data_IF_959600326135
#
_entry.id   IF_959600326135
#
_cell.length_a   1.000
_cell.length_b   1.000
_cell.length_c   1.000
_cell.angle_alpha   90.00
_cell.angle_beta   90.00
_cell.angle_gamma   90.00
#
_symmetry.space_group_name_H-M   'P 1'
#
loop_
_entity.id
_entity.type
_entity.pdbx_description
1 polymer ?
#
# COMPACT_ATOMS: atom_id res chain seq x y z
N UNK A 1 1.42 -27.48 -6.00
CA UNK A 1 2.70 -26.10 -6.33
C UNK A 1 2.35 -25.85 -7.80
N UNK A 2 2.40 -24.76 -7.80
CA UNK A 2 1.94 -24.20 -9.50
C UNK A 2 3.57 -24.73 -9.76
N UNK A 3 3.80 -24.59 -11.34
CA UNK A 3 4.85 -24.84 -12.04
C UNK A 3 5.65 -23.70 -11.66
N UNK A 4 7.15 -23.58 -11.21
CA UNK A 4 8.03 -22.52 -11.56
C UNK A 4 9.12 -23.16 -12.19
N UNK A 5 9.10 -21.80 -13.22
CA UNK A 5 10.39 -21.93 -14.09
C UNK A 5 11.59 -21.22 -13.70
N UNK A 6 11.82 -20.82 -12.72
CA UNK A 6 12.85 -19.84 -11.97
C UNK A 6 13.63 -20.65 -11.01
N UNK A 7 15.13 -19.98 -11.22
CA UNK A 7 16.08 -20.74 -10.14
C UNK A 7 16.14 -20.05 -9.05
N UNK A 8 16.25 -20.99 -8.00
CA UNK A 8 16.28 -20.64 -6.58
C UNK A 8 18.12 -20.51 -6.38
N UNK A 9 18.37 -19.56 -5.24
CA UNK A 9 19.91 -19.23 -5.02
C UNK A 9 19.42 -20.04 -3.31
N UNK A 10 20.31 -21.83 -3.43
CA UNK A 10 20.16 -22.51 -2.33
C UNK A 10 20.75 -22.25 -0.96
N UNK A 11 21.53 -20.99 -1.25
CA UNK A 11 22.11 -20.46 -0.19
C UNK A 11 21.77 -19.39 0.68
N UNK A 12 20.72 -18.68 -0.18
CA UNK A 12 19.91 -17.58 0.32
C UNK A 12 18.88 -18.10 0.85
N UNK A 13 17.91 -19.77 0.75
CA UNK A 13 17.28 -20.22 1.57
C UNK A 13 17.47 -20.85 2.76
N UNK A 14 18.71 -21.14 2.29
CA UNK A 14 19.61 -22.34 3.53
C UNK A 14 20.18 -20.71 4.89
N UNK A 15 20.62 -19.61 4.09
CA UNK A 15 20.85 -18.62 5.24
C UNK A 15 19.47 -18.00 5.86
N UNK A 16 18.91 -18.07 5.63
CA UNK A 16 17.12 -17.41 5.34
C UNK A 16 16.34 -18.61 7.03
N UNK A 17 16.57 -19.65 6.28
CA UNK A 17 16.43 -20.73 7.77
C UNK A 17 17.12 -20.61 9.36
N UNK A 18 18.77 -20.61 8.34
CA UNK A 18 19.20 -20.26 9.96
C UNK A 18 19.19 -19.19 10.77
N UNK A 19 19.02 -18.17 9.53
CA UNK A 19 18.70 -16.87 10.79
C UNK A 19 17.28 -16.71 11.14
N UNK A 20 16.16 -17.01 10.27
CA UNK A 20 15.11 -17.30 10.77
C UNK A 20 14.97 -17.98 12.35
N UNK A 21 15.64 -18.92 12.67
CA UNK A 21 15.52 -19.57 13.75
C UNK A 21 16.66 -19.24 14.56
N UNK A 22 17.82 -18.30 14.38
CA UNK A 22 18.33 -17.79 15.36
C UNK A 22 17.60 -16.94 16.06
N UNK A 23 17.39 -16.11 15.10
CA UNK A 23 17.62 -14.48 15.70
C UNK A 23 15.39 -13.86 15.02
N UNK A 24 14.88 -14.59 14.09
CA UNK A 24 13.63 -14.53 14.13
C UNK A 24 12.74 -13.73 14.95
N UNK A 25 12.76 -14.16 16.36
CA UNK A 25 11.33 -14.07 17.06
C UNK A 25 11.91 -12.56 17.21
N UNK A 26 13.38 -12.73 17.83
CA UNK A 26 14.07 -11.15 19.13
C UNK A 26 13.88 -9.96 17.39
N UNK A 27 13.54 -10.12 16.47
CA UNK A 27 14.32 -9.10 15.12
C UNK A 27 12.72 -9.06 15.01
N UNK A 28 12.07 -9.81 15.03
CA UNK A 28 10.57 -9.63 14.59
C UNK A 28 9.90 -8.71 15.70
N UNK A 29 9.99 -8.79 17.31
CA UNK A 29 9.73 -8.08 18.20
C UNK A 29 10.34 -6.60 18.56
N UNK A 30 11.80 -6.13 17.73
CA UNK A 30 12.45 -5.08 17.86
C UNK A 30 11.17 -4.24 16.49
N UNK A 31 11.67 -5.07 15.54
CA UNK A 31 10.42 -4.06 14.30
C UNK A 31 9.16 -4.09 15.03
N UNK A 32 8.46 -4.65 15.81
CA UNK A 32 6.87 -4.38 16.25
C UNK A 32 7.48 -3.07 17.43
N UNK A 33 8.34 -2.48 18.04
CA UNK A 33 8.35 -2.11 19.07
C UNK A 33 8.79 -0.92 17.86
N UNK A 34 9.40 -1.20 17.48
CA UNK A 34 10.07 0.58 16.19
C UNK A 34 8.62 0.79 15.60
N UNK A 35 7.80 -0.15 14.92
CA UNK A 35 6.53 0.17 14.19
C UNK A 35 5.26 0.25 15.89
N UNK A 36 5.22 0.07 16.32
CA UNK A 36 4.42 0.74 17.41
C UNK A 36 4.74 2.15 18.20
N UNK A 37 5.90 2.46 18.14
CA UNK A 37 6.58 3.54 18.70
C UNK A 37 5.84 4.99 17.76
N UNK A 38 5.74 4.40 16.56
CA UNK A 38 5.04 5.57 15.36
C UNK A 38 3.73 5.08 14.77
N UNK A 39 3.02 4.77 15.93
CA UNK A 39 1.50 4.12 15.65
C UNK A 39 1.19 5.32 15.94
N UNK A 40 -0.34 5.83 15.33
CA UNK A 40 -1.34 6.83 15.71
C UNK A 40 -0.84 8.24 15.82
N UNK A 41 -0.12 7.86 15.10
CA UNK A 41 0.84 9.80 14.33
C UNK A 41 0.38 9.83 13.06
N UNK A 42 -0.45 9.68 12.55
CA UNK A 42 -0.64 9.95 11.22
C UNK A 42 0.09 11.03 10.01
N UNK A 43 0.39 11.99 11.19
CA UNK A 43 1.00 13.79 10.33
C UNK A 43 2.36 13.33 9.87
N UNK A 44 2.82 12.26 10.97
CA UNK A 44 4.28 11.94 10.56
C UNK A 44 4.38 10.88 9.34
N UNK A 45 3.31 10.46 8.99
CA UNK A 45 2.68 9.31 7.84
C UNK A 45 4.19 8.26 7.94
N UNK A 46 4.69 7.88 9.11
CA UNK A 46 5.44 7.06 9.68
C UNK A 46 4.91 5.15 10.07
N UNK A 47 3.29 5.49 10.13
CA UNK A 47 2.84 4.48 10.26
C UNK A 47 3.53 2.95 9.29
N UNK A 48 3.88 1.97 10.40
CA UNK A 48 4.27 0.38 9.21
C UNK A 48 5.59 0.69 8.59
N UNK A 49 6.65 1.83 9.10
CA UNK A 49 7.65 2.30 8.58
C UNK A 49 8.97 1.36 9.61
N UNK A 50 9.88 1.12 9.09
CA UNK A 50 11.05 1.36 9.33
C UNK A 50 11.94 1.97 8.68
N UNK A 51 12.54 3.22 9.89
CA UNK A 51 12.93 3.92 8.79
C UNK A 51 14.83 3.71 8.31
N UNK A 52 15.39 4.30 7.67
CA UNK A 52 16.94 3.79 6.80
C UNK A 52 17.45 3.93 8.28
N UNK A 53 17.87 4.08 9.10
CA UNK A 53 18.51 4.43 10.16
C UNK A 53 18.60 3.14 11.17
N UNK A 54 17.07 3.23 11.34
CA UNK A 54 16.63 2.08 11.84
C UNK A 54 16.82 0.72 11.27
N UNK A 55 16.91 0.67 10.29
CA UNK A 55 17.62 0.11 8.97
C UNK A 55 18.87 -1.10 9.38
N UNK A 56 19.94 0.19 9.45
CA UNK A 56 21.46 0.18 9.91
C UNK A 56 21.32 -0.53 10.97
N UNK A 57 20.52 -0.06 12.10
CA UNK A 57 20.87 -0.31 13.62
C UNK A 57 20.25 -1.74 13.67
N UNK A 58 19.20 -1.80 12.95
CA UNK A 58 18.93 -3.81 13.24
C UNK A 58 19.55 -4.40 12.51
N UNK A 59 20.10 -4.09 11.27
CA UNK A 59 21.28 -5.13 10.58
C UNK A 59 22.34 -5.06 11.75
N UNK A 60 23.44 -3.97 12.05
CA UNK A 60 24.47 -4.30 13.24
C UNK A 60 23.89 -5.47 13.87
N UNK A 61 22.88 -4.80 14.74
CA UNK A 61 22.28 -5.71 16.18
C UNK A 61 22.67 -7.04 16.10
N UNK A 62 21.93 -7.20 14.79
CA UNK A 62 21.59 -8.93 14.49
C UNK A 62 22.31 -9.58 13.50
N UNK A 63 23.49 -8.99 13.24
CA UNK A 63 24.79 -9.24 12.54
C UNK A 63 24.18 -9.75 10.87
N UNK A 64 23.15 -8.76 10.16
CA UNK A 64 22.94 -9.09 8.97
C UNK A 64 23.32 -8.23 8.06
N UNK A 65 23.91 -9.43 6.90
CA UNK A 65 24.90 -9.21 5.62
C UNK A 65 24.42 -8.17 4.55
N UNK A 66 23.06 -8.15 4.63
CA UNK A 66 22.30 -7.30 3.17
C UNK A 66 20.97 -6.47 4.18
N UNK A 67 20.44 -5.80 3.19
CA UNK A 67 19.11 -5.34 3.88
C UNK A 67 18.32 -6.17 3.19
N UNK A 68 18.53 -6.78 2.08
CA UNK A 68 17.39 -7.84 1.49
C UNK A 68 17.53 -9.19 2.75
N UNK A 69 18.27 -9.30 3.53
CA UNK A 69 18.13 -10.24 4.38
C UNK A 69 17.48 -10.00 5.52
N UNK A 70 17.11 -8.66 6.17
CA UNK A 70 16.60 -7.78 7.18
C UNK A 70 15.08 -7.89 6.48
N UNK A 71 14.66 -7.53 4.86
CA UNK A 71 13.41 -7.58 4.33
C UNK A 71 12.92 -9.06 4.48
N UNK A 72 13.71 -9.85 4.45
CA UNK A 72 13.03 -11.64 3.84
C UNK A 72 12.46 -11.86 5.96
N UNK A 73 13.63 -11.44 6.51
CA UNK A 73 13.01 -11.64 8.35
C UNK A 73 11.99 -11.05 8.68
N UNK A 74 11.86 -9.53 8.14
CA UNK A 74 10.84 -8.84 8.63
C UNK A 74 9.22 -9.21 7.89
N UNK A 75 8.82 -9.65 6.83
CA UNK A 75 7.93 -10.85 6.25
C UNK A 75 7.42 -11.34 7.20
N UNK A 76 7.55 -11.76 8.75
CA UNK A 76 7.26 -12.40 9.64
C UNK A 76 6.21 -11.41 10.59
N UNK A 77 6.75 -10.43 10.74
CA UNK A 77 6.13 -9.17 11.08
C UNK A 77 4.87 -8.55 10.97
N UNK A 78 5.41 -8.38 9.57
CA UNK A 78 4.83 -7.53 8.04
C UNK A 78 3.17 -8.45 8.11
N UNK A 79 3.20 -9.40 8.27
CA UNK A 79 2.08 -11.13 7.86
C UNK A 79 1.47 -10.23 9.24
N UNK A 80 1.76 -10.09 10.66
CA UNK A 80 0.73 -8.99 11.52
C UNK A 80 0.10 -7.85 11.02
N UNK A 81 0.07 -7.21 10.20
CA UNK A 81 -0.74 -6.14 9.08
C UNK A 81 -1.97 -6.64 9.07
N UNK A 82 -1.82 -8.13 8.64
CA UNK A 82 -2.92 -8.33 7.36
C UNK A 82 -4.20 -8.68 8.40
N UNK A 83 -5.38 -8.12 7.56
CA UNK A 83 -6.51 -8.20 7.77
C UNK A 83 -7.23 -9.26 7.02
N UNK A 84 -7.60 -10.88 7.45
CA UNK A 84 -7.88 -11.79 6.47
C UNK A 84 -9.19 -12.59 7.12
N UNK A 85 -10.07 -11.91 7.15
CA UNK A 85 -11.42 -12.99 7.56
C UNK A 85 -12.38 -13.67 7.01
N UNK A 86 -12.06 -13.47 5.73
CA UNK A 86 -12.26 -14.50 4.55
C UNK A 86 -11.11 -15.73 3.99
N UNK A 87 -10.22 -15.75 3.78
CA UNK A 87 -9.68 -16.89 3.65
C UNK A 87 -8.63 -17.29 4.67
N UNK A 88 -8.21 -16.40 5.75
CA UNK A 88 -7.04 -16.80 6.98
C UNK A 88 -5.98 -17.06 6.19
N UNK A 89 -5.58 -16.33 4.96
CA UNK A 89 -4.35 -17.10 4.27
C UNK A 89 -3.47 -15.57 4.50
N UNK A 90 -2.85 -14.74 5.71
CA UNK A 90 -2.34 -14.00 6.04
C UNK A 90 -0.97 -14.02 5.13
N UNK A 91 -0.73 -12.80 4.23
CA UNK A 91 0.00 -12.38 3.50
C UNK A 91 0.81 -11.34 4.23
N UNK A 92 2.40 -11.17 4.09
CA UNK A 92 3.39 -10.07 4.85
C UNK A 92 3.93 -9.93 3.36
N UNK A 93 4.66 -8.47 3.24
CA UNK A 93 5.17 -7.92 1.95
C UNK A 93 6.12 -6.62 3.17
N UNK A 94 7.47 -6.72 2.31
CA UNK A 94 8.15 -5.35 2.53
C UNK A 94 8.74 -4.96 1.57
N UNK A 95 8.42 -3.61 1.66
CA UNK A 95 8.90 -2.61 0.35
C UNK A 95 10.19 -1.91 0.54
N UNK A 96 11.28 -2.02 0.09
CA UNK A 96 12.36 -1.28 0.28
C UNK A 96 12.25 0.08 -0.39
N UNK A 97 11.78 1.44 0.20
CA UNK A 97 11.91 2.84 -0.62
C UNK A 97 13.09 2.88 -1.41
N UNK A 98 12.92 3.74 -2.58
CA UNK A 98 14.44 3.91 -3.62
C UNK A 98 14.80 5.34 -2.80
N UNK A 99 13.82 6.17 -2.33
CA UNK A 99 14.47 7.18 -2.52
C UNK A 99 14.90 7.42 -1.14
N UNK A 100 14.43 7.07 -0.25
CA UNK A 100 14.77 7.10 1.25
C UNK A 100 15.52 5.79 1.96
N UNK A 101 14.83 4.36 1.85
CA UNK A 101 16.21 3.24 2.23
C UNK A 101 15.07 3.05 2.92
N UNK A 102 14.10 3.44 3.39
CA UNK A 102 12.74 2.86 4.46
C UNK A 102 12.30 1.86 4.21
N UNK A 103 11.89 1.06 5.15
CA UNK A 103 11.14 -0.33 4.88
C UNK A 103 9.67 -0.09 5.27
N UNK A 104 8.79 -0.71 4.38
CA UNK A 104 7.62 -0.43 4.25
C UNK A 104 6.98 -1.99 4.58
N UNK A 105 6.52 -1.99 5.56
CA UNK A 105 5.73 -3.12 6.43
C UNK A 105 3.91 -3.40 5.69
N UNK A 106 3.96 -4.33 5.20
CA UNK A 106 2.02 -4.11 4.79
C UNK A 106 1.70 -5.68 4.46
N UNK A 107 0.34 -6.01 4.19
CA UNK A 107 -0.05 -7.33 4.43
C UNK A 107 -1.77 -7.62 3.87
N UNK A 108 -1.91 -8.60 2.98
CA UNK A 108 -3.25 -8.24 2.41
C UNK A 108 -4.40 -7.55 3.25
N UNK A 109 -5.70 -7.56 3.17
CA UNK A 109 -6.86 -6.29 3.63
C UNK A 109 -8.24 -7.01 3.09
N UNK A 110 -8.91 -7.89 3.76
CA UNK A 110 -10.38 -8.21 2.99
C UNK A 110 -11.40 -8.26 3.76
N UNK A 111 -12.72 -7.39 2.96
CA UNK A 111 -14.07 -6.97 3.74
C UNK A 111 -15.00 -7.85 3.51
N UNK A 112 -15.05 -8.30 4.90
CA UNK A 112 -16.58 -9.20 4.61
C UNK A 112 -18.05 -8.66 4.38
N UNK A 113 -18.65 -9.57 3.42
CA UNK A 113 -20.28 -8.98 3.33
C UNK A 113 -20.08 -7.49 1.94
N UNK A 114 -18.80 -7.44 1.46
CA UNK A 114 -18.05 -6.68 0.43
C UNK A 114 -18.45 -7.45 -0.81
N UNK A 115 -18.21 -7.28 -1.93
CA UNK A 115 -17.84 -7.35 -3.44
C UNK A 115 -15.88 -7.63 -3.71
N UNK A 116 -15.40 -9.14 -3.84
CA UNK A 116 -13.97 -8.98 -3.70
C UNK A 116 -13.06 -8.28 -4.43
N UNK A 117 -13.38 -7.30 -5.60
CA UNK A 117 -13.10 -6.13 -5.49
C UNK A 117 -12.51 -5.41 -4.96
N UNK A 118 -12.97 -4.96 -3.65
CA UNK A 118 -12.35 -4.12 -2.59
C UNK A 118 -11.40 -4.95 -2.18
N UNK A 119 -10.68 -6.44 -2.22
CA UNK A 119 -9.50 -6.81 -1.11
C UNK A 119 -8.58 -6.14 -1.56
N UNK A 120 -7.71 -5.64 -0.80
CA UNK A 120 -6.24 -5.18 -1.23
C UNK A 120 -4.91 -6.64 -0.54
N UNK A 121 -4.58 -6.40 -1.54
CA UNK A 121 -3.03 -7.72 -1.75
C UNK A 121 -2.05 -6.60 -1.13
N UNK A 122 -0.87 -7.90 -0.43
CA UNK A 122 0.00 -7.05 0.35
C UNK A 122 1.16 -6.30 -0.65
N UNK A 123 1.33 -6.47 -1.78
CA UNK A 123 2.04 -5.93 -2.44
C UNK A 123 1.05 -4.61 -3.01
N UNK A 124 -0.02 -4.66 -3.23
CA UNK A 124 -1.05 -3.71 -3.44
C UNK A 124 -0.70 -2.68 -2.15
N UNK A 125 -0.90 -3.45 -0.98
CA UNK A 125 -0.82 -2.55 0.50
C UNK A 125 0.62 -1.74 0.34
N UNK A 126 1.90 -2.34 0.13
CA UNK A 126 3.13 -1.89 0.18
C UNK A 126 3.30 -0.84 -0.84
N UNK A 127 2.58 -1.03 -2.12
CA UNK A 127 2.72 -0.14 -3.18
C UNK A 127 2.05 1.39 -3.20
N UNK A 128 0.84 1.44 -2.50
CA UNK A 128 -0.19 2.32 -2.11
C UNK A 128 0.19 3.27 -1.27
N UNK A 129 0.87 2.63 -0.20
CA UNK A 129 1.68 3.17 1.32
C UNK A 129 2.67 3.81 0.43
N UNK A 130 3.58 3.73 -0.53
CA UNK A 130 4.38 4.12 -0.92
C UNK A 130 4.19 5.60 -1.92
N UNK A 131 3.22 5.21 -2.44
CA UNK A 131 2.85 6.29 -3.00
C UNK A 131 2.05 7.64 -2.25
N UNK A 132 1.27 6.94 -1.62
CA UNK A 132 1.05 8.11 -0.30
C UNK A 132 1.97 9.04 0.66
N UNK A 133 3.11 8.18 0.07
CA UNK A 133 4.23 8.78 1.19
C UNK A 133 5.48 9.46 0.05
N UNK A 134 5.18 9.75 -1.61
CA UNK A 134 5.90 9.98 -2.49
C UNK A 134 6.84 9.12 -2.55
N UNK A 135 7.03 8.30 -2.66
CA UNK A 135 8.41 7.32 -3.14
C UNK A 135 8.21 6.56 -4.14
N UNK A 136 9.00 5.64 -4.46
CA UNK A 136 9.06 4.23 -5.39
C UNK A 136 9.26 2.96 -4.38
N UNK A 137 8.99 1.99 -4.59
CA UNK A 137 9.69 0.78 -4.06
C UNK A 137 10.81 0.17 -5.47
N UNK A 138 12.22 0.08 -4.55
CA UNK A 138 13.21 -0.72 -5.18
C UNK A 138 13.02 -2.18 -5.32
N UNK A 139 13.01 -2.60 -4.49
CA UNK A 139 12.69 -3.91 -4.09
C UNK A 139 11.58 -4.58 -3.13
N UNK A 140 10.73 -5.36 -3.17
CA UNK A 140 9.63 -5.78 -2.86
C UNK A 140 10.09 -7.29 -2.18
N UNK A 141 10.36 -7.99 -1.14
CA UNK A 141 10.10 -9.11 -0.55
C UNK A 141 8.95 -9.43 -0.02
N UNK A 142 8.47 -11.01 -0.63
CA UNK A 142 6.94 -11.95 -0.10
C UNK A 142 7.97 -12.99 0.29
N UNK A 143 6.58 -13.28 1.10
CA UNK A 143 6.33 -14.71 1.56
C UNK A 143 5.88 -16.30 0.43
N UNK A 144 5.47 -17.03 0.73
CA UNK A 144 5.33 -18.09 -0.02
C UNK A 144 4.39 -18.04 -1.25
N UNK A 145 3.51 -16.65 -1.40
CA UNK A 145 2.90 -16.42 -2.49
C UNK A 145 3.54 -15.23 -3.29
N UNK A 146 3.42 -15.97 -4.01
CA UNK A 146 4.34 -15.03 -5.51
C UNK A 146 3.15 -14.43 -5.76
N UNK A 147 3.53 -12.88 -6.60
CA UNK A 147 2.35 -11.73 -7.00
C UNK A 147 1.53 -12.28 -7.86
N UNK A 148 0.30 -12.71 -7.60
CA UNK A 148 -0.66 -13.28 -8.52
C UNK A 148 -0.53 -11.99 -9.91
N UNK A 149 -1.87 -12.15 -10.57
CA UNK A 149 -1.78 -11.28 -11.96
C UNK A 149 -2.04 -10.33 -11.83
N UNK A 150 -3.19 -10.14 -10.93
CA UNK A 150 -3.72 -8.70 -10.27
C UNK A 150 -2.78 -8.08 -9.87
N UNK A 151 -1.77 -8.43 -8.80
CA UNK A 151 -0.67 -7.78 -8.51
C UNK A 151 -0.08 -7.57 -9.43
N UNK A 152 0.66 -8.45 -10.39
CA UNK A 152 1.86 -8.13 -11.57
C UNK A 152 1.13 -6.71 -12.41
N UNK A 153 -0.05 -6.77 -12.55
CA UNK A 153 -0.78 -5.75 -13.60
C UNK A 153 -0.67 -3.96 -12.54
N UNK A 154 -1.72 -4.25 -11.24
CA UNK A 154 -1.49 -3.09 -10.43
C UNK A 154 0.63 -2.39 -9.75
N UNK A 155 1.28 -3.02 -10.52
CA UNK A 155 2.56 -3.04 -9.85
C UNK A 155 3.11 -2.26 -11.08
N UNK A 156 3.26 -2.64 -12.29
CA UNK A 156 3.33 -2.18 -13.85
C UNK A 156 2.80 -0.91 -13.93
N UNK A 157 1.80 -0.29 -12.85
CA UNK A 157 1.18 0.82 -13.49
C UNK A 157 2.24 2.06 -12.40
N UNK A 158 3.20 1.84 -11.93
CA UNK A 158 3.87 2.35 -11.38
C UNK A 158 5.15 2.85 -12.06
N UNK A 159 5.70 4.01 -12.64
CA UNK A 159 7.22 4.55 -13.54
C UNK A 159 8.22 3.77 -13.32
N UNK A 160 8.61 4.06 -11.91
CA UNK A 160 9.41 2.72 -10.96
C UNK A 160 9.47 1.68 -11.07
N UNK A 161 8.61 1.01 -11.48
CA UNK A 161 8.52 -0.54 -11.29
C UNK A 161 9.21 -1.32 -12.48
N UNK A 162 9.96 -0.72 -13.68
CA UNK A 162 10.23 -1.49 -14.56
C UNK A 162 11.31 -1.94 -13.97
N UNK A 163 12.06 -1.21 -12.81
CA UNK A 163 13.33 -1.82 -12.34
C UNK A 163 13.69 -2.70 -10.98
N UNK A 164 11.91 -2.84 -10.59
CA UNK A 164 11.48 -3.57 -9.38
C UNK A 164 12.38 -5.07 -9.67
N UNK A 165 12.96 -5.39 -8.16
CA UNK A 165 12.78 -6.26 -7.55
C UNK A 165 12.25 -7.42 -7.17
N UNK A 166 11.89 -8.55 -6.84
CA UNK A 166 11.05 -9.45 -6.07
C UNK A 166 12.27 -10.12 -5.23
N UNK A 167 12.10 -10.58 -3.87
CA UNK A 167 13.09 -11.55 -3.19
C UNK A 167 11.91 -12.05 -2.86
N UNK A 168 12.27 -13.57 -2.52
CA UNK A 168 11.97 -14.31 -1.78
C UNK A 168 12.71 -15.70 -0.95
N UNK A 169 11.81 -15.60 0.28
CA UNK A 169 12.89 -16.92 1.28
C UNK A 169 13.10 -18.14 0.74
N UNK A 170 12.41 -18.42 -0.28
CA UNK A 170 12.88 -19.40 -1.59
C UNK A 170 14.29 -19.24 -1.65
N UNK A 171 15.11 -17.56 -2.16
CA UNK A 171 15.88 -17.56 -2.66
C UNK A 171 16.25 -16.95 -4.20
N UNK A 172 14.83 -17.07 -4.25
CA UNK A 172 14.26 -16.21 -5.60
C UNK A 172 15.07 -14.95 -5.85
N UNK A 173 15.47 -14.13 -6.87
CA UNK A 173 15.49 -12.92 -7.57
C UNK A 173 15.05 -12.66 -9.02
N UNK A 174 13.83 -12.00 -8.56
CA UNK A 174 13.23 -12.08 -10.21
C UNK A 174 12.39 -10.27 -10.29
N UNK A 175 13.17 -9.86 -11.42
CA UNK A 175 12.63 -8.65 -12.11
C UNK A 175 11.40 -8.65 -12.53
N UNK A 176 10.66 -7.56 -12.71
CA UNK A 176 9.40 -7.13 -13.45
C UNK A 176 8.99 -7.80 -14.64
N UNK A 177 10.13 -7.88 -15.19
CA UNK A 177 10.02 -8.31 -16.63
C UNK A 177 10.00 -9.76 -16.48
N UNK A 178 10.26 -10.28 -15.56
CA UNK A 178 10.18 -11.77 -15.41
C UNK A 178 9.01 -12.68 -14.50
N UNK A 179 8.34 -11.79 -13.56
CA UNK A 179 7.63 -11.68 -13.31
C UNK A 179 5.92 -11.56 -14.49
N UNK A 180 6.31 -10.87 -15.21
CA UNK A 180 4.99 -10.29 -15.71
C UNK A 180 5.61 -10.31 -17.36
N UNK A 181 5.90 -11.08 -17.86
CA UNK A 181 6.33 -10.65 -19.70
C UNK A 181 5.76 -10.71 -20.29
N UNK A 182 5.85 -9.23 -21.07
CA UNK A 182 5.27 -8.76 -22.13
C UNK A 182 4.06 -8.41 -21.49
N UNK A 183 3.70 -7.54 -20.77
CA UNK A 183 2.71 -6.63 -20.18
C UNK A 183 2.20 -6.07 -20.44
N UNK A 184 0.67 -6.23 -20.49
CA UNK A 184 -0.07 -4.74 -20.91
C UNK A 184 -0.20 -3.72 -19.73
N UNK A 185 0.99 -2.01 -20.26
CA UNK A 185 1.44 -1.57 -19.39
C UNK A 185 0.54 -0.13 -19.75
N UNK A 186 0.96 1.19 -18.88
CA UNK A 186 0.83 2.34 -19.36
C UNK A 186 0.80 3.20 -21.02
N UNK A 187 2.38 2.31 -21.09
CA UNK A 187 2.73 2.62 -22.81
C UNK A 187 1.68 2.46 -23.84
N UNK A 188 0.63 1.49 -23.70
CA UNK A 188 -0.22 1.17 -24.66
C UNK A 188 -1.29 2.43 -24.64
N UNK A 189 -1.89 3.34 -23.89
CA UNK A 189 -2.30 4.16 -23.87
C UNK A 189 -1.53 5.50 -23.85
N UNK A 190 -0.39 5.28 -23.97
CA UNK A 190 0.45 6.87 -23.98
C UNK A 190 0.60 7.22 -22.72
N UNK A 191 0.71 6.51 -21.75
CA UNK A 191 0.94 7.32 -20.23
C UNK A 191 2.22 6.32 -20.14
N UNK A 192 2.37 7.09 -18.52
CA UNK A 192 3.74 7.02 -18.50
C UNK A 192 4.09 6.16 -17.01
N UNK A 193 2.60 5.67 -16.57
CA UNK A 193 2.10 5.21 -15.09
C UNK A 193 2.21 6.03 -14.09
N UNK A 194 2.23 5.81 -13.00
CA UNK A 194 2.09 6.89 -11.63
C UNK A 194 3.37 7.02 -11.51
N UNK A 195 3.66 8.30 -11.19
CA UNK A 195 4.88 9.33 -10.89
C UNK A 195 4.97 9.71 -9.36
N UNK A 196 6.34 8.84 -8.55
CA UNK A 196 6.10 9.22 -7.08
C UNK A 196 5.80 10.90 -6.92
N UNK A 197 5.08 11.79 -6.21
CA UNK A 197 4.97 12.82 -5.86
C UNK A 197 4.50 13.87 -6.92
N UNK A 198 3.66 13.02 -7.92
CA UNK A 198 2.90 13.64 -8.87
C UNK A 198 1.70 14.30 -8.20
N UNK A 199 1.65 16.10 -8.57
CA UNK A 199 0.63 16.88 -8.27
C UNK A 199 0.33 18.05 -9.24
N UNK A 200 -1.01 17.83 -9.36
CA UNK A 200 -2.47 18.08 -10.28
C UNK A 200 -2.41 19.98 -9.36
N UNK A 201 -2.14 20.91 -9.65
CA UNK A 201 -2.26 21.83 -8.46
C UNK A 201 -3.87 22.69 -9.53
N UNK A 202 -3.83 22.03 -10.47
CA UNK A 202 -5.11 22.74 -11.57
C UNK A 202 -6.60 21.90 -10.80
N UNK A 203 -6.67 20.99 -10.06
CA UNK A 203 -7.47 20.49 -9.19
C UNK A 203 -8.01 21.56 -8.32
N UNK A 204 -9.09 21.69 -7.85
CA UNK A 204 -10.08 22.56 -6.66
C UNK A 204 -11.20 22.08 -6.31
N UNK A 205 -11.65 22.50 -5.48
CA UNK A 205 -12.42 21.89 -4.44
C UNK A 205 -14.04 22.67 -4.48
N UNK A 206 -15.21 22.15 -5.09
CA UNK A 206 -16.11 22.82 -5.54
C UNK A 206 -16.92 23.19 -3.74
N UNK A 207 -17.53 24.34 -4.07
CA UNK A 207 -18.12 24.79 -2.25
C UNK A 207 -18.67 23.90 -1.56
N UNK A 208 -18.43 23.84 -0.49
CA UNK A 208 -18.60 22.80 0.40
C UNK A 208 -18.31 23.34 2.29
N UNK A 209 -19.38 22.91 2.95
CA UNK A 209 -19.53 23.58 4.56
C UNK A 209 -18.66 22.82 5.48
N UNK A 210 -17.41 22.56 4.84
CA UNK A 210 -16.62 21.30 6.06
C UNK A 210 -15.57 21.74 6.42
N UNK A 211 -15.24 21.61 7.47
CA UNK A 211 -14.07 22.21 8.35
C UNK A 211 -12.62 22.14 7.04
N UNK A 212 -12.03 23.25 7.17
CA UNK A 212 -11.01 23.78 6.33
C UNK A 212 -9.75 22.61 6.44
N UNK A 213 -9.91 22.04 7.95
CA UNK A 213 -9.11 21.17 7.75
C UNK A 213 -9.08 19.77 6.88
N UNK A 214 -10.07 19.34 7.09
CA UNK A 214 -10.56 18.24 5.76
C UNK A 214 -10.72 18.82 4.45
N UNK A 215 -11.15 20.02 4.10
CA UNK A 215 -10.88 19.91 2.72
C UNK A 215 -9.35 20.56 2.30
N UNK A 216 -8.93 21.08 2.59
CA UNK A 216 -7.40 20.69 2.05
C UNK A 216 -6.70 19.97 2.30
N UNK A 217 -6.93 18.89 3.74
CA UNK A 217 -6.22 17.45 3.31
C UNK A 217 -7.09 16.28 2.07
N UNK A 218 -8.19 16.27 1.94
CA UNK A 218 -9.18 16.26 0.72
C UNK A 218 -8.76 16.72 -0.31
N UNK A 219 -8.04 17.90 -0.42
CA UNK A 219 -7.68 18.85 -1.75
C UNK A 219 -6.27 17.59 -2.07
N UNK A 220 -5.33 18.25 -1.32
CA UNK A 220 -3.87 17.60 -0.82
C UNK A 220 -4.22 16.07 -1.47
N UNK A 221 -5.00 15.32 -1.00
CA UNK A 221 -4.43 13.88 -1.90
C UNK A 221 -5.83 13.79 -2.90
N UNK A 222 -6.22 14.50 -3.27
CA UNK A 222 -7.37 14.59 -4.71
C UNK A 222 -6.10 15.13 -5.77
N UNK A 223 -5.11 15.68 -5.33
CA UNK A 223 -4.20 16.56 -6.33
C UNK A 223 -3.06 15.56 -6.70
N UNK A 224 -2.88 14.65 -5.53
CA UNK A 224 -2.05 13.45 -5.51
C UNK A 224 -2.58 12.47 -6.72
N UNK A 225 -3.78 12.21 -7.00
CA UNK A 225 -4.33 11.10 -7.49
C UNK A 225 -3.96 10.34 -8.70
N UNK A 226 -3.74 9.55 -9.48
CA UNK A 226 -3.69 9.02 -10.07
C UNK A 226 -4.53 8.25 -11.59
N UNK A 227 -5.67 9.49 -11.58
CA UNK A 227 -6.64 8.80 -12.98
C UNK A 227 -6.84 8.93 -14.17
N UNK A 228 -5.60 8.80 -14.82
CA UNK A 228 -5.09 9.37 -16.20
C UNK A 228 -6.37 8.54 -17.75
N UNK A 229 -7.05 7.21 -16.86
CA UNK A 229 -8.19 6.50 -17.98
C UNK A 229 -9.39 7.19 -17.66
N UNK A 230 -9.93 7.23 -17.06
CA UNK A 230 -11.46 8.06 -16.17
C UNK A 230 -11.28 9.25 -16.37
N UNK A 231 -10.36 10.26 -16.05
CA UNK A 231 -10.21 11.16 -15.94
C UNK A 231 -11.01 11.94 -14.83
N UNK A 232 -11.24 11.36 -13.68
CA UNK A 232 -11.93 11.31 -12.46
C UNK A 232 -11.10 10.68 -11.19
N UNK A 233 -10.15 12.02 -11.04
CA UNK A 233 -9.79 11.92 -9.68
C UNK A 233 -10.62 11.32 -8.14
N UNK A 234 -10.12 10.67 -7.50
CA UNK A 234 -10.80 10.27 -6.36
C UNK A 234 -9.92 10.39 -4.76
N UNK A 235 -10.48 10.97 -4.11
CA UNK A 235 -9.66 10.97 -2.54
C UNK A 235 -10.68 10.72 -1.91
N UNK A 236 -10.04 10.26 -0.70
CA UNK A 236 -11.11 9.86 0.66
C UNK A 236 -9.56 10.31 1.99
N UNK A 237 -11.13 10.98 3.18
CA UNK A 237 -10.47 11.68 4.13
C UNK A 237 -10.46 11.09 5.19
N UNK A 238 -10.74 10.34 5.99
CA UNK A 238 -11.04 9.55 7.56
C UNK A 238 -10.64 10.29 8.43
N UNK A 239 -11.48 11.19 8.75
CA UNK A 239 -11.58 11.74 10.60
C UNK A 239 -11.97 10.88 11.40
N UNK A 240 -11.20 10.89 12.21
CA UNK A 240 -10.86 10.15 13.87
C UNK A 240 -11.27 10.17 15.04
N UNK A 241 -11.68 9.56 15.75
CA UNK A 241 -12.57 9.97 17.21
C UNK A 241 -11.52 10.50 17.56
N UNK A 242 -10.32 10.22 17.69
CA UNK A 242 -8.97 11.77 18.40
C UNK A 242 -8.92 12.44 17.73
N UNK A 243 -9.59 13.43 16.55
CA UNK A 243 -8.77 14.61 15.73
C UNK A 243 -7.96 14.17 14.56
N UNK A 244 -7.47 13.22 15.12
CA UNK A 244 -6.66 12.97 14.23
C UNK A 244 -7.22 12.25 12.35
N UNK A 245 -6.77 12.71 11.55
CA UNK A 245 -6.98 12.50 9.94
C UNK A 245 -5.84 11.10 9.17
N UNK A 246 -6.41 10.53 8.60
CA UNK A 246 -6.02 10.35 7.49
C UNK A 246 -6.39 9.73 6.26
N UNK A 247 -5.48 10.31 4.71
CA UNK A 247 -6.11 9.97 3.74
C UNK A 247 -6.02 8.59 2.57
N UNK A 248 -6.69 8.72 1.78
CA UNK A 248 -6.14 8.10 0.67
C UNK A 248 -6.87 8.14 -0.83
N UNK A 249 -5.90 8.09 -1.80
CA UNK A 249 -6.46 8.18 -3.06
C UNK A 249 -6.26 6.94 -4.54
N UNK A 250 -7.20 7.41 -5.18
CA UNK A 250 -6.71 6.56 -6.29
C UNK A 250 -5.85 6.65 -7.31
N UNK A 251 -5.76 5.41 -7.57
CA UNK A 251 -4.38 4.75 -8.47
C UNK A 251 -4.67 3.81 -9.26
N UNK A 252 -5.40 4.63 -10.42
CA UNK A 252 -5.77 3.81 -11.76
C UNK A 252 -5.14 2.97 -12.29
N UNK A 253 -5.38 1.57 -12.38
CA UNK A 253 -4.47 1.18 -13.00
C UNK A 253 -5.39 0.70 -15.03
N UNK A 254 -3.99 1.04 -15.84
CA UNK A 254 -4.14 0.55 -17.47
C UNK A 254 -5.16 -0.25 -17.78
N UNK A 255 -5.02 -1.60 -16.59
CA UNK A 255 -6.16 -2.47 -17.14
C UNK A 255 -7.33 -2.30 -16.40
N UNK A 256 -7.46 -1.32 -15.51
CA UNK A 256 -8.81 -1.01 -15.21
C UNK A 256 -9.13 -1.44 -13.80
N UNK A 257 -9.59 -3.10 -13.60
CA UNK A 257 -9.68 -4.11 -12.80
C UNK A 257 -8.84 -3.80 -11.26
N UNK A 258 -7.75 -3.45 -11.59
CA UNK A 258 -6.65 -3.47 -10.71
C UNK A 258 -6.56 -2.07 -9.99
N UNK A 259 -7.35 -1.24 -10.29
CA UNK A 259 -7.89 0.40 -9.80
C UNK A 259 -7.65 0.00 -8.42
N UNK A 260 -6.65 0.80 -7.53
CA UNK A 260 -6.65 1.24 -6.15
C UNK A 260 -7.38 2.40 -5.43
N UNK A 261 -8.86 1.92 -5.45
CA UNK A 261 -9.40 3.02 -5.00
C UNK A 261 -9.62 3.60 -3.91
N UNK A 262 -9.66 5.23 -3.57
CA UNK A 262 -9.29 5.98 -2.76
C UNK A 262 -10.14 5.47 -1.46
N UNK A 263 -10.85 5.10 -0.91
CA UNK A 263 -10.94 4.55 0.44
C UNK A 263 -10.06 3.62 0.55
N UNK A 264 -9.74 2.33 -0.35
CA UNK A 264 -8.94 1.29 0.04
C UNK A 264 -7.56 1.75 0.27
N UNK A 265 -6.97 2.72 0.17
CA UNK A 265 -6.06 4.15 0.11
C UNK A 265 -6.05 4.08 1.48
N UNK A 266 -6.78 5.06 1.76
CA UNK A 266 -7.71 5.17 3.09
C UNK A 266 -7.33 4.42 3.73
N UNK A 267 -8.11 3.73 3.77
CA UNK A 267 -7.78 2.16 5.01
C UNK A 267 -6.39 1.31 5.10
N UNK A 268 -5.59 1.61 4.10
CA UNK A 268 -3.96 1.26 3.94
C UNK A 268 -3.30 2.33 4.91
N UNK A 269 -3.68 3.59 4.98
CA UNK A 269 -2.87 4.16 5.71
C UNK A 269 -3.84 3.95 6.86
N UNK A 270 -5.10 3.79 7.44
CA UNK A 270 -5.50 4.09 8.33
C UNK A 270 -4.90 2.43 9.44
N UNK A 271 -5.13 1.56 8.85
CA UNK A 271 -4.33 0.22 9.15
C UNK A 271 -3.00 0.01 9.64
N UNK A 272 -2.08 0.99 8.55
CA UNK A 272 -0.79 0.94 8.95
C UNK A 272 -0.34 1.67 10.32
N UNK A 273 -1.14 2.72 10.20
CA UNK A 273 -1.03 3.67 11.42
C UNK A 273 -1.57 2.95 12.80
N UNK A 274 -2.38 1.87 12.80
CA UNK A 274 -2.63 0.99 14.47
C UNK A 274 -4.18 1.48 15.06
N UNK A 275 -5.09 2.14 13.42
CA UNK A 275 -5.92 2.56 14.08
C UNK A 275 -6.97 1.34 13.21
N UNK A 276 -7.81 0.99 13.51
CA UNK A 276 -9.78 0.15 13.08
C UNK A 276 -10.45 1.25 12.79
N UNK A 277 -11.23 0.80 11.82
CA UNK A 277 -12.65 1.18 10.94
C UNK A 277 -13.62 1.77 12.13
N UNK A 278 -13.26 0.92 13.47
CA UNK A 278 -14.47 1.87 14.82
C UNK A 278 -14.13 2.68 15.09
N UNK A 279 -12.75 3.32 15.30
CA UNK A 279 -11.74 4.64 14.74
C UNK A 279 -12.38 5.84 14.31
N UNK A 280 -13.16 5.79 13.37
CA UNK A 280 -13.65 6.75 12.02
C UNK A 280 -14.78 7.25 12.92
N UNK A 281 -14.63 8.72 13.20
CA UNK A 281 -15.65 9.39 13.30
C UNK A 281 -16.37 10.35 12.30
N UNK A 282 -15.81 10.22 11.10
CA UNK A 282 -16.55 10.83 10.14
C UNK A 282 -15.80 10.79 8.86
N UNK A 283 -16.14 10.71 7.28
CA UNK A 283 -15.21 10.45 5.88
C UNK A 283 -16.02 11.42 4.68
N UNK A 284 -14.82 12.34 4.39
CA UNK A 284 -15.18 12.69 3.05
C UNK A 284 -14.39 12.47 1.63
N UNK A 285 -15.52 12.39 1.22
CA UNK A 285 -15.16 11.67 -0.17
C UNK A 285 -15.04 13.17 -1.72
N UNK A 286 -13.93 13.44 -2.14
CA UNK A 286 -13.73 14.28 -3.19
C UNK A 286 -13.69 13.26 -4.56
N UNK A 287 -14.53 13.72 -5.63
CA UNK A 287 -14.68 12.95 -6.77
C UNK A 287 -14.97 13.62 -7.82
N UNK A 288 -14.91 13.98 -9.21
CA UNK A 288 -16.10 14.03 -10.70
C UNK A 288 -17.03 13.88 -10.05
N UNK A 289 -17.78 14.35 -9.89
CA UNK A 289 -19.52 13.96 -9.89
C UNK A 289 -19.64 14.12 -11.73
N UNK A 290 -20.53 13.01 -11.83
CA UNK A 290 -20.99 13.03 -13.21
C UNK A 290 -20.22 12.34 -14.41
N UNK A 291 -18.82 11.89 -13.51
CA UNK A 291 -17.27 11.69 -14.50
C UNK A 291 -17.66 10.17 -15.22
N UNK A 292 -16.51 9.83 -16.25
CA UNK A 292 -16.59 8.37 -16.75
C UNK A 292 -16.94 6.93 -15.43
N UNK A 293 -16.26 7.39 -14.35
CA UNK A 293 -15.79 6.59 -13.13
C UNK A 293 -16.47 7.55 -12.01
N UNK A 294 -17.63 6.64 -11.48
CA UNK A 294 -17.97 7.02 -9.84
C UNK A 294 -17.66 6.53 -8.58
N UNK A 295 -17.17 7.17 -7.95
CA UNK A 295 -16.60 6.52 -6.60
C UNK A 295 -17.45 7.01 -5.77
N UNK A 296 -18.04 7.71 -5.96
CA UNK A 296 -19.40 7.85 -4.68
C UNK A 296 -20.16 6.31 -4.70
N UNK A 297 -20.68 5.46 -5.26
CA UNK A 297 -20.77 4.25 -5.52
C UNK A 297 -20.05 2.94 -4.58
N UNK A 298 -19.12 3.01 -4.87
CA UNK A 298 -18.10 2.15 -4.62
C UNK A 298 -17.37 2.16 -2.74
N UNK A 299 -17.37 3.77 -2.68
CA UNK A 299 -16.91 4.07 -1.49
C UNK A 299 -18.13 4.38 -1.09
N UNK A 300 -18.92 4.22 -1.13
CA UNK A 300 -20.40 4.55 -0.27
C UNK A 300 -20.81 2.70 0.04
N UNK A 301 -20.39 1.97 -0.33
CA UNK A 301 -20.87 0.50 -0.58
C UNK A 301 -19.63 -0.25 0.10
N UNK A 302 -18.85 0.11 0.59
CA UNK A 302 -17.68 -0.34 1.45
C UNK A 302 -17.65 0.38 2.31
N UNK A 303 -17.38 1.62 2.62
CA UNK A 303 -17.80 2.58 3.97
C UNK A 303 -19.00 2.19 4.66
N UNK A 304 -20.13 1.91 4.17
CA UNK A 304 -21.33 1.62 4.79
C UNK A 304 -21.44 0.20 5.49
N UNK A 305 -20.01 -0.48 5.21
CA UNK A 305 -19.82 -1.41 5.75
C UNK A 305 -18.88 -2.00 7.34
N UNK A 306 -17.97 -0.68 6.49
CA UNK A 306 -16.72 -0.35 7.57
C UNK A 306 -17.35 0.28 8.96
N UNK A 307 -17.69 0.79 8.58
CA UNK A 307 -18.40 2.15 9.62
C UNK A 307 -19.53 3.14 9.50
N UNK A 308 -20.39 1.78 9.88
CA UNK A 308 -21.75 2.31 9.34
C UNK A 308 -22.72 3.36 10.71
N UNK A 309 -21.85 3.93 11.57
CA UNK A 309 -22.15 4.56 12.58
C UNK A 309 -21.40 6.19 12.33
N UNK A 310 -20.82 6.35 11.42
CA UNK A 310 -20.04 7.35 10.58
C UNK A 310 -20.42 7.87 9.41
N UNK A 311 -21.11 9.48 9.61
CA UNK A 311 -21.35 10.01 8.20
C UNK A 311 -20.60 10.14 6.98
N UNK A 312 -20.60 9.75 5.88
CA UNK A 312 -19.82 10.13 4.84
C UNK A 312 -20.19 11.60 3.99
N UNK A 313 -19.82 12.21 3.80
CA UNK A 313 -20.02 13.25 2.80
C UNK A 313 -19.37 13.41 1.51
N UNK A 314 -19.81 13.65 0.71
CA UNK A 314 -19.39 13.49 -1.23
C UNK A 314 -19.41 14.97 -1.78
N UNK A 315 -18.03 15.66 -2.25
CA UNK A 315 -18.10 16.72 -3.04
C UNK A 315 -17.29 16.53 -4.20
N UNK A 316 -17.60 17.18 -5.29
CA UNK A 316 -17.15 17.64 -6.46
C UNK A 316 -15.81 18.22 -6.45
N UNK A 317 -15.62 17.70 -7.52
CA UNK A 317 -13.75 18.83 -7.87
C UNK A 317 -14.90 19.77 -8.85
N UNK A 318 -14.11 21.05 -8.48
CA UNK A 318 -14.35 22.74 -9.22
C UNK A 318 -13.79 22.33 -10.75
#
# INVERSE_FOLDING_TARGET
>A
MSLNPFQADPDIAARFDRQSAAIGDRLGAAIAELVAAKARRPEDNLGSIVLASEVTILRQSFGLGSVEELMLLALAPARGIARQPISNFFVGAVGLERETGNLILGGNVEFPGTHLGFTIHGEGFVFTRAATRGTTIETIALGEAHPCAHCRQYLSEFAGSRELTLIDPLGHRLTMAQLYPWPFDPDYLGERGAIAGAYDASLDLAANDWPTTIADRLLDAGRRAHAPYSKCPGAVVLALSDGQMVSGFSVESVAFNPTMGPLQAAMINLIAHGYEAADIAEAALGTRLNGNVDYALSVTELFGKLAPHAPISIVGWA
#
